data_IF_072265167685
#
_entry.id   IF_072265167685
#
_cell.length_a   1.000
_cell.length_b   1.000
_cell.length_c   1.000
_cell.angle_alpha   90.00
_cell.angle_beta   90.00
_cell.angle_gamma   90.00
#
_symmetry.space_group_name_H-M   'P 1'
#
loop_
_entity.id
_entity.type
_entity.pdbx_description
1 polymer ?
#
# COMPACT_ATOMS: atom_id res chain seq x y z
N UNK A 1 16.96 1.52 19.21
CA UNK A 1 15.87 1.89 18.40
C UNK A 1 15.83 0.84 17.32
N UNK A 2 14.68 0.16 17.24
CA UNK A 2 13.90 -1.34 16.74
C UNK A 2 14.00 -0.88 15.59
N UNK A 3 14.88 -1.24 14.36
CA UNK A 3 15.18 -1.35 13.08
C UNK A 3 13.71 -1.81 12.89
N UNK A 4 13.03 -0.52 11.56
CA UNK A 4 11.73 -1.01 11.02
C UNK A 4 11.91 -2.72 10.76
N UNK A 5 11.69 -3.31 10.63
CA UNK A 5 11.36 -4.73 10.08
C UNK A 5 11.76 -4.67 8.40
N UNK A 6 12.87 -4.83 8.06
CA UNK A 6 13.34 -4.87 6.91
C UNK A 6 12.41 -4.85 5.53
N UNK A 7 11.91 -3.90 5.21
CA UNK A 7 9.73 -4.53 4.69
C UNK A 7 9.99 -5.51 3.54
N UNK A 8 9.76 -6.62 3.74
CA UNK A 8 10.00 -7.85 2.80
C UNK A 8 9.83 -7.40 1.49
N UNK A 9 9.90 -7.22 0.37
CA UNK A 9 10.14 -6.10 -0.50
C UNK A 9 9.48 -7.22 -1.10
N UNK A 10 8.92 -8.21 -1.12
CA UNK A 10 7.80 -9.69 -1.72
C UNK A 10 6.62 -8.72 -1.43
N UNK A 11 6.87 -8.81 -0.26
CA UNK A 11 5.32 -8.74 0.28
C UNK A 11 4.61 -7.11 0.15
N UNK A 12 5.47 -6.20 0.19
CA UNK A 12 5.33 -4.92 -0.40
C UNK A 12 4.69 -4.39 -2.02
N UNK A 13 5.34 -5.24 -2.82
CA UNK A 13 5.05 -5.67 -4.08
C UNK A 13 3.71 -6.24 -4.15
N UNK A 14 3.21 -7.08 -3.24
CA UNK A 14 1.99 -7.85 -3.30
C UNK A 14 0.79 -7.13 -2.68
N UNK A 15 1.19 -6.46 -1.97
CA UNK A 15 0.24 -5.54 -1.14
C UNK A 15 0.27 -4.15 -2.11
N UNK A 16 0.80 -3.74 -3.13
CA UNK A 16 0.76 -2.30 -3.72
C UNK A 16 -0.23 -3.15 -4.81
N UNK A 17 0.47 -4.56 -5.55
CA UNK A 17 -0.33 -5.29 -6.33
C UNK A 17 -1.75 -5.12 -6.29
N UNK A 18 -2.32 -5.70 -4.75
CA UNK A 18 -3.69 -5.60 -4.37
C UNK A 18 -4.46 -4.01 -4.51
N UNK A 19 -3.38 -3.44 -3.50
CA UNK A 19 -4.13 -1.77 -3.37
C UNK A 19 -4.52 -0.99 -5.07
N UNK A 20 -3.27 -1.70 -6.03
CA UNK A 20 -3.38 -0.95 -6.98
C UNK A 20 -4.75 -1.48 -7.53
N UNK A 21 -5.08 -2.80 -8.05
CA UNK A 21 -6.77 -3.08 -8.20
C UNK A 21 -7.82 -2.73 -7.22
N UNK A 22 -7.91 -2.84 -5.81
CA UNK A 22 -8.79 -1.77 -5.43
C UNK A 22 -8.78 -0.84 -6.28
N UNK A 23 -8.33 0.19 -6.73
CA UNK A 23 -7.91 1.65 -6.81
C UNK A 23 -8.88 1.51 -8.54
N UNK A 24 -8.21 0.75 -9.29
CA UNK A 24 -8.78 0.36 -10.87
C UNK A 24 -10.08 -0.37 -10.71
N UNK A 25 -10.66 -0.77 -8.98
CA UNK A 25 -12.13 -0.85 -9.19
C UNK A 25 -13.19 0.51 -8.37
N UNK A 26 -12.42 1.19 -8.56
CA UNK A 26 -13.17 2.43 -7.79
C UNK A 26 -13.07 2.57 -6.57
N UNK A 27 -12.53 2.39 -5.74
CA UNK A 27 -11.68 2.99 -4.79
C UNK A 27 -10.92 4.16 -4.51
N UNK A 28 -11.76 4.54 -3.40
CA UNK A 28 -10.91 6.47 -3.10
C UNK A 28 -9.44 5.99 -2.33
N UNK A 29 -8.59 6.78 -3.68
CA UNK A 29 -7.41 6.95 -3.62
C UNK A 29 -7.33 8.09 -1.97
N UNK A 30 -6.14 7.67 -1.11
CA UNK A 30 -5.59 8.27 0.24
C UNK A 30 -4.41 9.01 -0.01
N UNK A 31 -3.74 8.73 -1.12
CA UNK A 31 -2.61 9.42 -2.03
C UNK A 31 -3.04 10.05 -3.48
N UNK A 32 -2.37 11.18 -3.44
CA UNK A 32 -1.93 11.90 -4.84
C UNK A 32 -1.30 11.36 -5.61
N UNK A 33 -1.60 10.99 -6.92
CA UNK A 33 -0.66 10.57 -7.45
C UNK A 33 -1.36 10.67 -9.21
N UNK A 34 -0.84 9.91 -10.69
CA UNK A 34 -1.27 9.90 -11.58
C UNK A 34 -1.72 8.16 -11.92
N UNK A 35 -0.23 7.66 -11.88
CA UNK A 35 -0.71 5.63 -12.52
C UNK A 35 -1.02 5.51 -10.79
N UNK A 36 -2.57 4.57 -10.77
CA UNK A 36 -2.65 4.10 -9.65
C UNK A 36 -2.04 2.85 -8.98
N UNK A 37 -0.78 2.32 -9.35
CA UNK A 37 -0.04 1.63 -8.91
C UNK A 37 1.21 2.70 -7.73
N UNK A 38 1.13 3.99 -8.84
CA UNK A 38 2.25 4.72 -8.29
C UNK A 38 1.87 4.89 -6.70
N UNK A 39 -0.05 5.36 -7.15
CA UNK A 39 -0.86 5.45 -5.96
C UNK A 39 -0.50 4.56 -4.58
N UNK A 40 -0.47 3.31 -4.67
CA UNK A 40 -1.10 2.14 -4.09
C UNK A 40 0.57 2.16 -3.25
N UNK A 41 1.79 2.31 -3.92
CA UNK A 41 3.46 2.31 -3.41
C UNK A 41 3.38 3.23 -2.45
N UNK A 42 2.59 4.52 -2.75
CA UNK A 42 2.87 6.09 -1.95
C UNK A 42 2.03 5.49 -0.15
N UNK A 43 0.71 5.03 -0.38
CA UNK A 43 -0.16 4.66 0.65
C UNK A 43 0.60 3.87 1.28
N UNK A 44 1.13 2.60 0.88
CA UNK A 44 1.23 1.34 1.46
C UNK A 44 2.88 1.93 2.62
N UNK A 45 3.71 3.07 1.60
CA UNK A 45 4.80 3.43 2.37
C UNK A 45 4.80 4.43 3.22
N UNK A 46 3.44 5.33 3.25
CA UNK A 46 3.42 6.41 4.10
C UNK A 46 1.93 5.03 5.36
N UNK A 47 1.78 3.64 5.56
CA UNK A 47 1.02 3.41 6.11
C UNK A 47 -0.20 4.06 5.87
N UNK A 48 -0.72 4.47 4.93
CA UNK A 48 -2.47 4.65 4.79
C UNK A 48 -2.79 3.60 4.33
N UNK A 49 -2.40 3.06 4.15
CA UNK A 49 -3.01 1.53 3.92
C UNK A 49 -2.67 0.09 4.61
N UNK A 50 -3.39 -0.65 5.47
CA UNK A 50 -2.70 -1.73 6.48
C UNK A 50 -3.42 -3.08 5.85
N UNK A 51 -2.91 -4.26 6.23
CA UNK A 51 -3.70 -5.62 6.19
C UNK A 51 -4.84 -5.15 7.37
N UNK A 52 -6.17 -6.31 6.71
CA UNK A 52 -7.05 -6.35 7.91
C UNK A 52 -6.31 -6.95 8.94
N UNK A 53 -5.01 -7.65 9.12
CA UNK A 53 -4.93 -8.34 10.37
C UNK A 53 -4.40 -7.59 11.23
N UNK A 54 -3.97 -6.19 10.38
CA UNK A 54 -2.94 -5.26 11.46
C UNK A 54 -3.93 -4.48 11.69
N UNK A 55 -5.29 -4.46 11.10
CA UNK A 55 -6.19 -3.55 11.59
C UNK A 55 -6.58 -3.88 12.89
N UNK A 56 -6.57 -4.88 13.84
CA UNK A 56 -7.56 -5.32 14.85
C UNK A 56 -6.72 -4.98 16.37
#
# INVERSE_FOLDING_TARGET
MERPPKENRFEFVVLAGKRARQLLAGAVPREEGNKKIAIAQKEILRRKVVKVDDAQ
#
